data_IF_833397629294
#
_entry.id   IF_833397629294
#
_cell.length_a   1.000
_cell.length_b   1.000
_cell.length_c   1.000
_cell.angle_alpha   90.00
_cell.angle_beta   90.00
_cell.angle_gamma   90.00
#
_symmetry.space_group_name_H-M   'P 1'
#
loop_
_entity.id
_entity.type
_entity.pdbx_description
1 polymer ?
#
# COMPACT_ATOMS: atom_id res chain seq x y z
N UNK A 1 8.43 16.45 -30.10
CA UNK A 1 8.93 16.45 -28.19
C UNK A 1 8.14 15.68 -27.44
N UNK A 2 8.28 14.07 -26.81
CA UNK A 2 7.55 13.58 -26.81
C UNK A 2 7.53 14.20 -25.35
N UNK A 3 6.57 14.65 -24.78
CA UNK A 3 6.28 15.12 -23.02
C UNK A 3 6.12 13.89 -22.21
N UNK A 4 7.40 13.75 -21.81
CA UNK A 4 7.65 12.56 -20.56
C UNK A 4 6.43 12.34 -19.77
N UNK A 5 5.46 11.55 -19.77
CA UNK A 5 4.09 11.37 -18.87
C UNK A 5 4.37 11.25 -17.54
N UNK A 6 4.35 11.26 -17.08
CA UNK A 6 4.44 11.04 -15.16
C UNK A 6 3.79 10.03 -15.13
N UNK A 7 4.84 9.36 -14.50
CA UNK A 7 4.37 7.87 -14.24
C UNK A 7 3.74 7.89 -13.02
N UNK A 8 2.15 6.96 -13.01
CA UNK A 8 1.90 6.70 -11.33
C UNK A 8 2.04 5.78 -10.56
N UNK A 9 2.28 6.08 -9.43
CA UNK A 9 2.37 4.82 -8.03
C UNK A 9 1.71 4.50 -6.90
N UNK A 10 0.76 4.11 -6.86
CA UNK A 10 0.07 3.65 -5.63
C UNK A 10 1.03 2.52 -4.81
N UNK A 11 1.19 3.12 -3.35
CA UNK A 11 1.74 2.49 -2.13
C UNK A 11 0.99 2.47 -0.95
N UNK A 12 1.06 1.01 -0.42
CA UNK A 12 1.06 1.11 0.69
C UNK A 12 1.52 0.99 1.77
N UNK A 13 1.45 1.70 2.82
CA UNK A 13 2.25 1.17 4.19
C UNK A 13 3.29 2.20 3.88
N UNK A 14 3.37 3.01 3.42
CA UNK A 14 4.14 4.63 2.70
C UNK A 14 4.53 5.37 4.28
N UNK A 15 4.05 5.23 5.52
CA UNK A 15 4.60 5.60 6.45
C UNK A 15 6.01 5.59 7.05
N UNK A 16 6.59 4.41 6.84
CA UNK A 16 7.76 4.11 7.58
C UNK A 16 8.54 3.21 6.59
N UNK A 17 10.15 2.93 7.26
CA UNK A 17 10.62 1.79 6.76
C UNK A 17 10.72 1.56 5.50
N UNK A 18 10.56 0.44 4.72
CA UNK A 18 10.52 0.31 3.10
C UNK A 18 9.96 1.23 2.01
N UNK A 19 8.04 1.21 2.76
CA UNK A 19 7.44 2.20 2.41
C UNK A 19 7.86 3.88 1.85
N UNK A 20 8.71 4.04 3.47
CA UNK A 20 9.30 5.48 3.29
C UNK A 20 10.16 5.43 2.34
N UNK A 21 11.09 4.72 2.23
CA UNK A 21 12.33 5.04 1.16
C UNK A 21 11.72 4.36 -0.20
N UNK A 22 10.82 3.85 -0.42
CA UNK A 22 10.09 3.66 -1.73
C UNK A 22 9.51 4.69 -2.05
N UNK A 23 8.92 6.02 -1.23
CA UNK A 23 8.61 6.77 -1.94
C UNK A 23 9.55 7.92 -2.06
N UNK A 24 10.53 7.87 -1.51
CA UNK A 24 11.80 8.49 -1.51
C UNK A 24 12.09 8.93 -2.99
N UNK A 25 12.84 7.14 -3.28
CA UNK A 25 12.96 6.46 -3.93
C UNK A 25 12.08 7.02 -5.83
N UNK A 26 10.88 7.04 -5.58
CA UNK A 26 10.04 7.19 -7.04
C UNK A 26 9.77 8.56 -7.05
N UNK A 27 10.02 9.68 -6.30
CA UNK A 27 9.44 10.57 -5.71
C UNK A 27 10.74 11.46 -6.79
N UNK A 28 12.09 11.22 -6.27
CA UNK A 28 13.24 11.41 -7.01
C UNK A 28 12.97 11.32 -7.84
N UNK A 29 12.77 10.27 -8.92
CA UNK A 29 12.27 9.61 -9.96
C UNK A 29 11.59 10.04 -10.74
N UNK A 30 10.69 11.25 -10.41
CA UNK A 30 9.84 12.17 -11.33
C UNK A 30 8.39 11.29 -11.42
N UNK A 31 8.46 10.44 -10.65
CA UNK A 31 7.18 9.70 -10.25
C UNK A 31 5.93 9.98 -9.84
N UNK A 32 4.95 10.48 -10.02
CA UNK A 32 3.65 10.90 -8.69
C UNK A 32 3.61 9.52 -7.83
N UNK A 33 3.83 9.54 -6.76
CA UNK A 33 3.40 8.58 -5.48
C UNK A 33 1.95 8.85 -4.47
N UNK A 34 0.97 8.19 -4.98
CA UNK A 34 0.01 8.27 -4.16
C UNK A 34 0.21 7.42 -2.93
N UNK A 35 0.25 7.65 -1.74
CA UNK A 35 0.63 6.76 -0.88
C UNK A 35 -0.64 6.70 0.06
N UNK A 36 -0.79 5.03 0.55
CA UNK A 36 -1.95 4.77 1.17
C UNK A 36 -1.28 4.57 2.83
N UNK A 37 -1.84 4.96 3.92
CA UNK A 37 -2.13 4.37 5.33
C UNK A 37 -3.04 4.15 6.03
N UNK A 38 -2.91 3.80 7.29
CA UNK A 38 -4.38 3.70 8.46
C UNK A 38 -4.27 5.58 9.07
N UNK A 39 -3.50 5.87 9.14
CA UNK A 39 -2.99 7.32 9.46
C UNK A 39 -3.24 8.37 8.58
N UNK A 40 -4.02 9.76 8.69
CA UNK A 40 -3.30 10.71 8.36
C UNK A 40 -2.36 11.14 7.88
N UNK A 41 -1.94 11.68 7.07
CA UNK A 41 -0.60 12.39 6.92
C UNK A 41 0.07 13.13 7.96
N UNK A 42 0.89 13.20 8.53
CA UNK A 42 1.14 14.16 9.64
C UNK A 42 1.80 15.06 9.02
N UNK A 43 1.28 16.20 9.87
CA UNK A 43 1.83 17.96 9.43
C UNK A 43 3.45 17.81 9.50
N UNK A 44 4.19 17.28 9.79
CA UNK A 44 5.95 16.83 9.82
C UNK A 44 6.23 16.43 8.87
N UNK A 45 5.40 15.81 8.09
CA UNK A 45 6.13 14.78 6.93
C UNK A 45 6.95 15.76 6.24
N UNK A 46 8.20 15.00 5.91
CA UNK A 46 8.91 15.84 5.11
C UNK A 46 8.25 15.91 3.17
N UNK A 47 7.35 15.45 3.33
CA UNK A 47 6.87 14.68 2.02
C UNK A 47 5.51 15.02 1.95
N UNK A 48 5.40 16.30 2.86
CA UNK A 48 3.90 16.75 3.01
C UNK A 48 3.68 17.63 1.83
N UNK A 49 4.58 18.20 1.14
CA UNK A 49 4.53 18.83 -0.16
C UNK A 49 3.16 18.36 -1.18
N UNK A 50 3.28 16.55 -0.63
CA UNK A 50 2.72 16.11 -1.71
C UNK A 50 1.22 15.48 -1.26
N UNK A 51 0.27 16.38 -0.19
CA UNK A 51 -0.49 16.39 0.72
C UNK A 51 -1.71 15.97 -0.08
N UNK A 52 -1.97 16.08 -1.50
CA UNK A 52 -2.85 15.51 -2.40
C UNK A 52 -3.07 14.26 -2.90
N UNK A 53 -2.04 13.65 -2.42
CA UNK A 53 -1.39 11.98 -3.03
C UNK A 53 -1.28 11.51 -1.82
N UNK A 54 -2.45 11.48 -0.76
CA UNK A 54 -2.19 10.84 0.21
C UNK A 54 -4.12 9.84 0.28
N UNK A 55 -4.11 9.17 0.55
CA UNK A 55 -5.31 8.10 0.60
C UNK A 55 -5.49 7.18 1.94
N UNK A 56 -6.19 7.64 3.15
CA UNK A 56 -6.17 6.78 4.18
C UNK A 56 -7.04 5.47 3.94
N UNK A 57 -6.70 4.52 4.33
CA UNK A 57 -7.14 3.20 4.35
C UNK A 57 -6.66 2.85 5.15
N UNK A 58 -7.70 1.73 5.78
CA UNK A 58 -7.24 0.56 6.68
C UNK A 58 -7.48 -0.75 5.99
N UNK A 59 -6.62 -0.95 5.73
CA UNK A 59 -6.60 -2.32 5.11
C UNK A 59 -7.33 -3.61 6.09
N UNK A 60 -7.39 -3.54 6.97
CA UNK A 60 -8.66 -4.52 8.12
C UNK A 60 -10.09 -4.69 7.38
N UNK A 61 -10.70 -3.57 7.05
CA UNK A 61 -11.60 -3.81 6.68
C UNK A 61 -11.79 -3.22 4.67
N UNK A 62 -12.37 -4.12 4.52
CA UNK A 62 -13.40 -4.63 3.19
C UNK A 62 -13.71 -3.31 2.72
N UNK A 63 -14.77 -2.41 3.11
CA UNK A 63 -15.29 -1.15 2.81
C UNK A 63 -14.27 -0.38 2.62
N UNK A 64 -13.34 -0.49 3.81
CA UNK A 64 -12.28 0.95 3.97
C UNK A 64 -11.14 0.79 2.06
N UNK A 65 -10.79 -0.71 2.68
CA UNK A 65 -10.18 -1.01 1.01
C UNK A 65 -11.14 -0.23 -0.52
N UNK A 66 -12.17 -0.58 -0.32
CA UNK A 66 -13.38 -0.68 -1.64
C UNK A 66 -13.20 1.05 -1.55
N UNK A 67 -13.74 1.63 -0.47
CA UNK A 67 -13.97 3.34 -0.67
C UNK A 67 -12.60 4.01 -1.02
N UNK A 68 -11.08 3.29 -0.39
CA UNK A 68 -10.20 4.01 -0.30
C UNK A 68 -9.97 3.88 -1.97
N UNK A 69 -10.05 3.05 -2.56
CA UNK A 69 -9.89 2.28 -3.93
C UNK A 69 -10.62 3.49 -4.93
N UNK A 70 -11.74 4.17 -4.72
CA UNK A 70 -12.02 4.94 -5.08
C UNK A 70 -11.62 6.27 -5.13
N UNK A 71 -11.66 6.78 -4.47
CA UNK A 71 -10.80 7.65 -4.10
C UNK A 71 -9.16 7.77 -4.68
N UNK A 72 -8.54 6.75 -4.54
CA UNK A 72 -7.41 5.98 -5.84
C UNK A 72 -7.41 6.88 -6.94
N UNK A 73 -8.91 5.89 -7.75
CA UNK A 73 -9.40 6.21 -8.84
C UNK A 73 -9.78 7.79 -9.13
N UNK A 74 -10.58 8.17 -8.31
CA UNK A 74 -10.90 10.00 -8.24
C UNK A 74 -9.29 10.49 -8.48
N UNK A 75 -8.14 10.36 -7.87
CA UNK A 75 -6.87 11.20 -7.65
C UNK A 75 -6.11 10.68 -8.75
N UNK A 76 -6.27 9.90 -9.38
CA UNK A 76 -5.84 9.50 -10.99
C UNK A 76 -6.37 10.54 -11.83
N UNK A 77 -7.64 10.72 -11.86
CA UNK A 77 -8.71 11.45 -12.80
C UNK A 77 -8.41 11.04 -14.17
N UNK A 78 -8.29 10.03 -14.43
CA UNK A 78 -8.60 9.38 -15.50
C UNK A 78 -6.95 9.10 -16.30
N UNK A 79 -5.92 9.43 -15.47
CA UNK A 79 -4.76 8.59 -15.86
C UNK A 79 -3.96 7.54 -15.41
N UNK A 80 -3.51 6.73 -16.19
CA UNK A 80 -3.04 5.75 -16.22
C UNK A 80 -2.29 5.25 -14.33
N UNK A 81 -2.60 3.56 -14.11
CA UNK A 81 -1.77 3.52 -13.15
C UNK A 81 -0.11 2.59 -13.44
N UNK A 82 0.82 2.72 -13.07
CA UNK A 82 2.01 2.56 -13.73
C UNK A 82 2.56 1.14 -13.00
N UNK A 83 2.14 1.84 -11.86
CA UNK A 83 2.53 0.85 -10.00
C UNK A 83 1.86 0.51 -9.40
N UNK A 84 1.64 -0.58 -8.65
CA UNK A 84 0.92 -0.45 -7.37
C UNK A 84 2.08 -1.72 -6.39
N UNK A 85 2.16 -0.84 -5.34
CA UNK A 85 3.38 -1.61 -4.09
C UNK A 85 2.97 -2.34 -3.37
N UNK A 86 2.56 -3.41 -2.81
CA UNK A 86 1.59 -4.10 -1.80
C UNK A 86 2.92 -4.14 -0.41
N UNK A 87 3.20 -2.73 -0.12
CA UNK A 87 3.92 -2.42 1.22
C UNK A 87 3.67 -2.75 2.79
N UNK A 88 2.13 -2.34 2.73
CA UNK A 88 1.83 -2.48 3.99
C UNK A 88 1.50 -3.93 4.44
N UNK A 89 1.61 -4.46 5.84
CA UNK A 89 2.10 -5.51 6.49
C UNK A 89 2.25 -5.87 7.78
N UNK A 90 1.11 -6.53 8.35
CA UNK A 90 1.49 -6.47 10.31
C UNK A 90 1.87 -8.05 10.31
N UNK A 91 2.59 -7.68 11.85
CA UNK A 91 3.00 -9.13 12.14
C UNK A 91 2.77 -9.14 13.87
N UNK A 92 1.66 -9.03 14.17
CA UNK A 92 1.27 -9.02 15.55
C UNK A 92 1.93 -9.71 16.34
N UNK A 93 2.24 -9.06 17.67
CA UNK A 93 3.34 -10.11 18.62
C UNK A 93 2.18 -9.65 19.73
N UNK A 94 2.89 -11.09 20.74
CA UNK A 94 2.50 -11.36 22.03
C UNK A 94 2.81 -10.37 22.70
N UNK A 95 2.59 -11.13 24.49
CA UNK A 95 3.25 -10.40 25.02
C UNK A 95 5.04 -10.20 25.32
N UNK A 96 5.04 -8.90 26.07
CA UNK A 96 6.61 -8.69 26.09
C UNK A 96 7.17 -8.75 24.45
N UNK A 97 6.52 -8.40 23.57
CA UNK A 97 7.23 -7.96 22.37
C UNK A 97 7.42 -9.37 21.45
N UNK A 98 7.01 -10.44 22.15
CA UNK A 98 7.66 -11.96 21.24
C UNK A 98 6.81 -12.43 20.14
N UNK A 99 7.39 -12.87 19.00
CA UNK A 99 6.49 -13.88 18.14
C UNK A 99 5.12 -14.49 18.46
N UNK A 100 4.58 -14.25 18.39
CA UNK A 100 3.04 -15.31 18.62
C UNK A 100 3.52 -16.86 17.72
N UNK A 101 3.18 -17.48 18.66
CA UNK A 101 3.32 -19.19 17.92
C UNK A 101 2.52 -19.36 17.25
N UNK A 102 2.22 -20.32 16.20
CA UNK A 102 0.80 -21.12 15.67
C UNK A 102 0.58 -21.41 16.92
N UNK A 103 0.61 -22.51 17.47
CA UNK A 103 -0.54 -22.94 18.68
C UNK A 103 -1.30 -22.19 19.43
N UNK A 104 -0.41 -20.64 20.03
CA UNK A 104 -1.73 -20.06 21.18
C UNK A 104 -1.84 -18.62 20.48
N UNK A 105 -1.81 -18.63 19.10
CA UNK A 105 -2.05 -17.50 18.30
C UNK A 105 -3.54 -17.69 18.01
N UNK A 106 -4.71 -16.57 18.82
CA UNK A 106 -6.07 -16.60 18.67
C UNK A 106 -6.44 -16.24 17.31
N UNK A 107 -7.31 -16.96 16.43
CA UNK A 107 -7.80 -17.10 15.06
C UNK A 107 -7.96 -15.28 14.63
N UNK A 108 -8.48 -14.67 15.80
CA UNK A 108 -8.94 -13.27 15.06
C UNK A 108 -7.16 -12.44 14.71
N UNK A 109 -6.29 -12.59 15.44
CA UNK A 109 -5.08 -12.64 14.87
C UNK A 109 -4.51 -12.86 13.90
N UNK A 110 -5.16 -14.21 13.29
CA UNK A 110 -5.24 -14.97 11.93
C UNK A 110 -5.71 -14.19 11.46
N UNK A 111 -6.75 -14.06 10.93
CA UNK A 111 -7.83 -13.07 10.43
C UNK A 111 -7.27 -12.03 9.91
N UNK A 112 -6.87 -11.31 10.91
CA UNK A 112 -6.35 -10.22 10.75
C UNK A 112 -5.00 -10.07 9.64
N UNK A 113 -3.88 -10.64 10.30
CA UNK A 113 -3.19 -11.28 9.23
C UNK A 113 -3.34 -11.19 7.88
N UNK A 114 -3.91 -12.11 8.00
CA UNK A 114 -4.68 -12.65 6.41
C UNK A 114 -5.46 -11.32 5.46
N UNK A 115 -6.03 -11.15 6.26
CA UNK A 115 -6.79 -9.73 5.96
C UNK A 115 -5.86 -8.42 5.95
N UNK A 116 -5.09 -8.39 5.95
CA UNK A 116 -3.93 -7.34 5.40
C UNK A 116 -3.04 -7.67 4.89
N UNK A 117 -2.20 -9.05 5.17
CA UNK A 117 -1.03 -9.25 4.19
C UNK A 117 -1.69 -10.13 2.92
N UNK A 118 -2.09 -10.37 2.73
CA UNK A 118 -2.86 -11.32 1.97
C UNK A 118 -4.55 -11.09 0.85
N UNK A 119 -5.59 -10.94 1.47
CA UNK A 119 -6.65 -10.49 0.98
C UNK A 119 -6.75 -8.52 0.40
N UNK A 120 -6.28 -7.55 1.18
CA UNK A 120 -5.99 -6.67 1.13
C UNK A 120 -5.24 -6.26 -0.47
N UNK A 121 -3.81 -6.95 -0.29
CA UNK A 121 -3.35 -6.65 -1.79
C UNK A 121 -4.22 -7.43 -3.05
N UNK A 122 -4.57 -7.87 -2.86
CA UNK A 122 -6.15 -8.72 -3.96
C UNK A 122 -6.96 -7.94 -4.44
N UNK A 123 -7.84 -7.07 -3.36
CA UNK A 123 -8.73 -6.53 -3.40
C UNK A 123 -8.76 -4.92 -3.89
N UNK A 124 -7.16 -4.72 -3.81
CA UNK A 124 -6.83 -3.42 -4.42
C UNK A 124 -6.19 -3.61 -5.50
N UNK A 125 -5.57 -4.62 -5.92
CA UNK A 125 -5.31 -4.83 -7.37
C UNK A 125 -6.37 -5.35 -8.44
N UNK A 126 -7.72 -5.63 -8.15
CA UNK A 126 -9.23 -6.06 -8.10
C UNK A 126 -9.70 -4.65 -8.57
N UNK A 127 -9.49 -3.90 -7.61
CA UNK A 127 -10.05 -2.26 -7.40
C UNK A 127 -10.04 -1.75 -8.63
N UNK A 128 -8.26 -1.41 -8.53
CA UNK A 128 -7.56 -0.79 -9.41
C UNK A 128 -7.12 -1.59 -10.73
N UNK A 129 -7.74 -2.46 -11.27
CA UNK A 129 -7.58 -3.28 -12.68
C UNK A 129 -7.49 -2.60 -13.90
N UNK A 130 -8.44 -1.86 -13.86
CA UNK A 130 -8.97 -0.76 -15.16
C UNK A 130 -7.51 -0.05 -14.93
N UNK A 131 -7.07 1.13 -14.02
CA UNK A 131 -6.19 2.01 -14.29
C UNK A 131 -4.74 1.63 -14.29
N UNK A 132 -4.64 -0.22 -14.11
CA UNK A 132 -3.43 -0.34 -13.71
C UNK A 132 -3.42 -1.28 -15.67
N UNK A 133 -4.36 -1.62 -16.43
CA UNK A 133 -4.39 -1.95 -17.79
C UNK A 133 -4.25 -0.70 -18.45
N UNK A 134 -4.63 0.49 -17.87
CA UNK A 134 -4.54 1.68 -19.31
C UNK A 134 -3.04 2.05 -18.93
N UNK A 135 -2.12 1.33 -17.76
CA UNK A 135 -0.76 1.92 -17.81
C UNK A 135 0.11 0.96 -18.11
N UNK A 136 -0.48 -0.48 -18.78
CA UNK A 136 0.91 -1.76 -18.91
C UNK A 136 1.23 -1.83 -17.11
N UNK A 137 0.66 -1.55 -16.30
CA UNK A 137 1.22 -1.54 -14.89
C UNK A 137 1.55 -2.52 -14.40
N UNK A 138 2.55 -2.47 -13.49
CA UNK A 138 2.93 -4.20 -12.90
C UNK A 138 2.58 -3.77 -11.33
N UNK A 139 2.41 -5.16 -10.69
CA UNK A 139 1.89 -5.31 -9.23
C UNK A 139 3.67 -5.57 -8.82
N UNK A 140 3.68 -5.24 -7.77
CA UNK A 140 4.70 -5.53 -6.99
C UNK A 140 4.23 -5.97 -5.19
N UNK A 141 4.35 -7.11 -4.88
CA UNK A 141 3.99 -7.01 -3.31
C UNK A 141 5.83 -7.56 -2.64
N UNK A 142 5.59 -6.87 -1.38
CA UNK A 142 7.06 -6.94 -0.73
C UNK A 142 6.27 -7.93 0.58
N UNK A 143 7.30 -9.47 0.55
CA UNK A 143 7.03 -10.31 0.68
C UNK A 143 8.24 -10.42 2.01
N UNK A 144 7.98 -11.40 2.95
CA UNK A 144 9.27 -11.61 3.78
C UNK A 144 9.88 -13.49 3.24
N UNK A 145 11.13 -13.32 3.78
CA UNK A 145 11.74 -15.03 4.16
C UNK A 145 10.98 -15.98 4.58
N UNK A 146 10.81 -15.47 5.79
CA UNK A 146 10.08 -15.94 6.95
C UNK A 146 8.59 -16.61 6.64
N UNK A 147 8.25 -16.19 5.32
CA UNK A 147 6.80 -16.48 4.52
C UNK A 147 7.33 -17.79 3.78
N UNK A 148 8.28 -18.58 3.23
CA UNK A 148 9.11 -19.33 2.74
C UNK A 148 9.61 -20.28 3.69
N UNK A 149 10.28 -20.01 4.71
CA UNK A 149 11.19 -21.07 5.30
C UNK A 149 10.64 -20.83 6.95
N UNK A 150 10.82 -21.92 7.89
CA UNK A 150 10.27 -22.13 9.13
C UNK A 150 11.23 -22.24 9.84
#
# INVERSE_FOLDING_TARGET
>A
MSQNKIKNLVLTGASRGIGHATVKRFSSAGWRVITCSREKVPEKCPWSEGLHDHVQIDLESVENIVQGSKKIVEKLNGEPLHALVNNAGISPKGNKNKRLDTINTPLECWQQVFQVNFFAPILLAKNLKSSLQKGAGSIVNVASIAGSRV
#
